data_IF_297098693498
#
_entry.id   IF_297098693498
#
_cell.length_a   1.000
_cell.length_b   1.000
_cell.length_c   1.000
_cell.angle_alpha   90.00
_cell.angle_beta   90.00
_cell.angle_gamma   90.00
#
_symmetry.space_group_name_H-M   'P 1'
#
loop_
_entity.id
_entity.type
_entity.pdbx_description
1 polymer ?
#
# COMPACT_ATOMS: atom_id res chain seq x y z
N UNK A 1 -17.02 -6.98 -3.81
CA UNK A 1 -15.25 -7.13 -3.26
C UNK A 1 -14.59 -7.23 -3.98
N UNK A 2 -14.12 -8.25 -4.89
CA UNK A 2 -12.67 -7.95 -5.84
C UNK A 2 -12.72 -6.64 -6.42
N UNK A 3 -13.32 -6.17 -7.28
CA UNK A 3 -13.46 -4.86 -8.18
C UNK A 3 -13.04 -3.63 -7.43
N UNK A 4 -13.57 -3.72 -6.18
CA UNK A 4 -13.02 -2.51 -5.01
C UNK A 4 -11.77 -2.50 -4.44
N UNK A 5 -11.11 -4.06 -4.34
CA UNK A 5 -10.02 -3.73 -3.79
C UNK A 5 -9.05 -3.41 -4.66
N UNK A 6 -9.02 -4.09 -6.20
CA UNK A 6 -8.32 -3.64 -7.33
C UNK A 6 -7.92 -2.07 -7.26
N UNK A 7 -9.13 -1.42 -7.41
CA UNK A 7 -8.59 -0.11 -7.34
C UNK A 7 -8.30 0.61 -5.95
N UNK A 8 -8.58 0.23 -4.93
CA UNK A 8 -7.48 0.66 -3.52
C UNK A 8 -6.37 -0.14 -3.79
N UNK A 9 -6.01 -0.72 -4.68
CA UNK A 9 -4.37 -1.51 -5.53
C UNK A 9 -4.11 -0.22 -6.11
N UNK A 10 -5.08 0.10 -7.27
CA UNK A 10 -4.34 1.09 -7.82
C UNK A 10 -4.06 2.59 -7.36
N UNK A 11 -5.00 3.00 -6.59
CA UNK A 11 -4.46 3.86 -5.40
C UNK A 11 -3.49 3.56 -4.75
N UNK A 12 -2.91 3.09 -4.25
CA UNK A 12 -1.64 2.37 -4.05
C UNK A 12 -0.32 2.52 -4.81
N UNK A 13 -1.00 1.92 -6.02
CA UNK A 13 0.70 1.91 -7.24
C UNK A 13 0.87 4.11 -7.62
N UNK A 14 0.12 4.82 -6.94
CA UNK A 14 0.25 6.18 -7.39
C UNK A 14 1.14 6.74 -6.35
N UNK A 15 1.37 5.86 -5.33
CA UNK A 15 2.88 6.39 -4.43
C UNK A 15 4.26 6.90 -4.80
N UNK A 16 4.54 7.69 -4.43
CA UNK A 16 6.13 7.71 -4.83
C UNK A 16 6.95 6.58 -4.94
N UNK A 17 7.64 6.49 -5.26
CA UNK A 17 8.88 5.49 -4.85
C UNK A 17 10.03 6.09 -5.24
N UNK A 18 11.60 5.48 -4.65
CA UNK A 18 12.60 6.02 -4.97
C UNK A 18 12.78 5.61 -6.55
N UNK A 19 13.58 6.42 -7.92
CA UNK A 19 13.63 6.72 -8.63
C UNK A 19 12.00 6.15 -9.78
N UNK A 20 11.07 6.23 -9.70
CA UNK A 20 9.60 5.37 -9.41
C UNK A 20 9.83 4.03 -9.71
N UNK A 21 10.94 3.40 -9.50
CA UNK A 21 10.44 1.72 -9.12
C UNK A 21 9.65 1.00 -9.06
N UNK A 22 8.98 1.72 -8.17
CA UNK A 22 7.42 0.60 -7.56
C UNK A 22 8.11 -0.38 -7.08
N UNK A 23 8.76 -0.51 -5.97
CA UNK A 23 9.12 -1.41 -5.23
C UNK A 23 8.26 -2.58 -4.69
N UNK A 24 7.04 -2.67 -4.60
CA UNK A 24 6.17 -3.40 -4.18
C UNK A 24 5.62 -4.32 -5.10
N UNK A 25 4.92 -5.56 -4.39
CA UNK A 25 4.16 -6.30 -5.07
C UNK A 25 2.89 -6.68 -4.07
N UNK A 26 1.90 -6.67 -4.38
CA UNK A 26 0.44 -7.00 -3.96
C UNK A 26 -0.10 -8.33 -3.98
N UNK A 27 -0.40 -9.20 -3.00
CA UNK A 27 -1.40 -9.93 -2.72
C UNK A 27 -2.28 -10.21 -2.19
N UNK A 28 -3.07 -10.37 -3.03
CA UNK A 28 -5.06 -10.51 -2.36
C UNK A 28 -5.32 -11.35 -1.88
N UNK A 29 -5.67 -11.77 -0.84
CA UNK A 29 -6.49 -12.91 -0.28
C UNK A 29 -8.05 -12.44 0.60
N UNK A 30 -9.32 -13.08 0.20
CA UNK A 30 -10.42 -12.46 0.25
C UNK A 30 -10.50 -10.83 1.08
N UNK A 31 -10.51 -10.44 1.84
CA UNK A 31 -10.20 -8.81 2.40
C UNK A 31 -9.04 -8.60 3.19
N UNK A 32 -7.85 -9.47 2.87
CA UNK A 32 -6.86 -9.31 3.43
C UNK A 32 -5.67 -8.51 1.92
N UNK A 33 -5.00 -7.55 2.11
CA UNK A 33 -3.85 -7.23 1.12
C UNK A 33 -2.88 -6.83 1.48
N UNK A 34 -1.91 -8.08 0.97
CA UNK A 34 -0.14 -7.97 1.50
C UNK A 34 0.60 -7.08 0.78
N UNK A 35 1.78 -6.23 1.27
CA UNK A 35 2.76 -5.61 0.45
C UNK A 35 3.94 -5.87 0.97
N UNK A 36 4.37 -6.42 -0.64
CA UNK A 36 5.80 -7.34 -0.27
C UNK A 36 6.86 -6.41 -1.24
N UNK A 37 7.80 -6.53 -0.33
CA UNK A 37 9.14 -5.56 -1.35
C UNK A 37 9.64 -6.42 -2.49
N UNK A 38 9.98 -5.90 -3.38
CA UNK A 38 10.73 -6.78 -4.61
C UNK A 38 11.54 -5.93 -4.66
N UNK A 39 12.68 -6.86 -4.10
CA UNK A 39 14.06 -6.80 -4.35
C UNK A 39 14.63 -6.68 -5.92
N UNK A 40 14.06 -7.51 -6.51
CA UNK A 40 14.51 -7.29 -8.26
C UNK A 40 14.28 -5.85 -8.64
N UNK A 41 14.18 -5.01 -7.70
CA UNK A 41 13.76 -3.58 -8.67
C UNK A 41 14.42 -2.64 -7.23
N UNK A 42 15.35 -3.13 -6.69
CA UNK A 42 16.37 -2.57 -5.50
C UNK A 42 17.57 -1.65 -6.61
N UNK A 43 17.77 -0.65 -5.58
CA UNK A 43 19.14 -0.06 -6.44
C UNK A 43 20.41 0.39 -5.78
N UNK A 44 20.80 -0.84 -6.28
CA UNK A 44 22.37 -1.02 -5.47
C UNK A 44 23.33 -0.13 -5.20
N UNK A 45 22.88 0.91 -6.42
CA UNK A 45 24.52 1.88 -5.73
C UNK A 45 23.95 3.24 -4.84
N UNK A 46 22.58 3.54 -5.70
CA UNK A 46 22.01 4.76 -4.89
C UNK A 46 21.34 4.56 -3.42
N UNK A 47 20.75 3.06 -2.86
CA UNK A 47 19.56 2.52 -1.82
C UNK A 47 20.89 1.14 -1.61
N UNK A 48 21.97 0.98 -1.24
CA UNK A 48 22.27 -0.43 -0.87
C UNK A 48 21.98 -0.91 0.26
N UNK A 49 21.33 -0.34 1.25
CA UNK A 49 20.91 -0.77 2.51
C UNK A 49 19.27 -1.11 2.65
N UNK A 50 18.36 -1.02 0.95
CA UNK A 50 17.08 -1.27 0.96
C UNK A 50 16.55 -0.38 1.50
N UNK A 51 16.42 0.53 1.88
CA UNK A 51 15.88 1.60 2.99
C UNK A 51 14.47 2.33 1.80
N UNK A 52 15.16 2.73 0.38
CA UNK A 52 14.29 3.24 -0.30
C UNK A 52 13.37 2.33 -0.72
N UNK A 53 13.07 0.94 -0.51
CA UNK A 53 12.17 0.26 -0.87
C UNK A 53 11.20 0.07 -0.15
N UNK A 54 11.62 -0.10 1.89
CA UNK A 54 10.78 -0.21 2.17
C UNK A 54 10.15 1.15 2.87
N UNK A 55 10.84 2.08 2.30
CA UNK A 55 10.04 3.74 2.32
C UNK A 55 9.05 4.00 1.28
N UNK A 56 8.90 3.48 0.49
CA UNK A 56 8.31 3.01 -1.18
C UNK A 56 6.67 2.27 -0.55
N UNK A 57 7.63 0.96 0.13
CA UNK A 57 6.31 0.31 0.51
C UNK A 57 5.30 1.07 1.76
N UNK A 58 5.56 1.94 2.62
CA UNK A 58 5.23 2.64 3.67
C UNK A 58 4.25 3.64 2.67
N UNK A 59 5.06 4.45 1.77
CA UNK A 59 4.23 5.25 0.66
C UNK A 59 3.24 4.69 0.22
N UNK A 60 3.09 3.69 -0.05
CA UNK A 60 2.04 2.84 -0.89
C UNK A 60 0.84 2.44 0.37
N UNK A 61 1.33 1.57 1.50
CA UNK A 61 0.24 1.72 2.36
C UNK A 61 -0.60 2.73 2.90
N UNK A 62 -0.20 3.90 2.88
CA UNK A 62 -1.03 5.20 3.14
C UNK A 62 -1.63 5.58 2.08
N UNK A 63 -1.02 5.34 0.73
CA UNK A 63 -2.41 5.89 -0.14
C UNK A 63 -3.08 4.80 -0.49
N UNK A 64 -3.13 3.37 -0.12
CA UNK A 64 -4.00 2.40 0.17
C UNK A 64 -4.71 2.56 1.26
N UNK A 65 -4.44 2.68 2.72
CA UNK A 65 -5.63 3.27 3.40
C UNK A 65 -6.39 4.33 3.19
N UNK A 66 -5.91 5.76 2.81
CA UNK A 66 -6.49 6.65 2.38
C UNK A 66 -7.54 6.33 1.14
N UNK A 67 -7.76 5.39 0.34
CA UNK A 67 -8.55 4.62 -0.86
C UNK A 67 -9.17 4.10 -0.01
N UNK A 68 -9.04 2.73 0.52
CA UNK A 68 -9.66 1.66 2.09
C UNK A 68 -11.14 2.73 2.16
N UNK A 69 -10.39 4.00 2.60
CA UNK A 69 -11.25 4.93 3.86
C UNK A 69 -12.54 5.62 2.99
N UNK A 70 -12.19 6.09 1.72
CA UNK A 70 -12.79 6.76 0.67
C UNK A 70 -14.31 5.49 0.11
N UNK A 71 -13.20 4.03 0.18
CA UNK A 71 -14.57 3.13 -0.66
C UNK A 71 -15.13 2.46 0.94
N UNK A 72 -15.34 3.00 1.74
CA UNK A 72 -16.12 2.49 2.86
C UNK A 72 -15.49 1.71 3.64
N UNK A 73 -13.98 0.86 3.82
CA UNK A 73 -13.20 0.38 4.72
C UNK A 73 -13.07 1.07 5.72
N UNK A 74 -12.75 0.40 6.72
CA UNK A 74 -11.38 0.64 8.02
C UNK A 74 -10.37 -0.43 7.59
N UNK A 75 -9.04 -0.40 8.38
CA UNK A 75 -8.52 -1.28 7.84
C UNK A 75 -7.81 -1.94 9.29
N UNK A 76 -7.23 -2.78 9.75
CA UNK A 76 -6.18 -3.41 10.87
C UNK A 76 -5.14 -3.58 9.89
N UNK A 77 -4.06 -3.19 10.28
CA UNK A 77 -2.89 -2.63 9.50
C UNK A 77 -1.69 -3.47 10.48
N UNK A 78 -0.93 -4.81 10.66
CA UNK A 78 -0.11 -5.35 11.29
C UNK A 78 1.20 -5.31 10.36
N UNK A 79 2.41 -4.78 10.63
CA UNK A 79 3.35 -4.59 9.75
C UNK A 79 4.70 -5.58 10.45
N UNK A 80 5.10 -6.69 9.21
CA UNK A 80 6.15 -7.96 9.52
C UNK A 80 5.35 -8.47 10.45
N UNK A 81 4.16 -9.17 10.41
CA UNK A 81 3.62 -9.73 11.56
C UNK A 81 4.89 -11.06 11.69
N UNK A 82 5.03 -12.05 13.26
CA UNK A 82 5.74 -13.21 13.21
C UNK A 82 5.78 -14.39 12.12
N UNK A 83 4.32 -14.70 11.34
CA UNK A 83 3.54 -15.41 11.02
C UNK A 83 4.17 -15.01 9.55
N UNK A 84 3.75 -14.13 8.43
CA UNK A 84 4.56 -13.30 7.82
C UNK A 84 5.62 -12.10 7.54
N UNK A 85 6.79 -12.44 8.24
CA UNK A 85 7.87 -10.98 8.35
C UNK A 85 8.20 -10.35 7.47
N UNK A 86 8.04 -10.90 5.85
CA UNK A 86 8.52 -10.26 4.53
C UNK A 86 7.39 -9.39 4.09
N UNK A 87 5.95 -8.74 4.83
CA UNK A 87 5.03 -8.07 4.42
C UNK A 87 4.66 -7.28 5.17
N UNK A 88 3.94 -6.32 4.99
CA UNK A 88 2.63 -5.54 5.66
C UNK A 88 1.43 -6.04 5.44
N UNK A 89 0.83 -6.14 6.23
CA UNK A 89 -0.54 -7.21 5.99
C UNK A 89 -1.76 -6.08 6.26
N UNK A 90 -2.78 -5.65 5.59
CA UNK A 90 -3.83 -5.33 5.71
C UNK A 90 -4.68 -5.95 5.27
N UNK A 91 -5.69 -5.42 6.54
CA UNK A 91 -7.15 -6.35 6.27
C UNK A 91 -7.94 -5.24 6.55
N UNK A 92 -9.00 -5.15 5.63
CA UNK A 92 -10.31 -4.61 5.42
C UNK A 92 -11.35 -4.95 6.13
N UNK A 93 -12.17 -3.86 7.15
CA UNK A 93 -13.20 -4.44 7.47
C UNK A 93 -14.24 -2.99 7.15
N UNK A 94 -15.38 -4.16 6.17
CA UNK A 94 -16.29 -2.80 6.35
C UNK A 94 -16.78 -1.86 7.68
N UNK A 95 -16.83 -0.14 6.88
CA UNK A 95 -17.15 0.88 7.98
C UNK A 95 -17.86 1.90 6.98
N UNK A 96 -18.44 2.70 7.99
CA UNK A 96 -19.50 4.01 7.71
C UNK A 96 -18.92 5.11 7.98
N UNK A 97 -17.46 5.30 8.49
CA UNK A 97 -16.96 6.37 8.71
C UNK A 97 -16.70 6.88 7.61
N UNK A 98 -16.90 8.55 8.21
CA UNK A 98 -16.35 9.31 6.85
C UNK A 98 -15.14 8.71 6.64
N UNK A 99 -14.89 9.15 5.18
CA UNK A 99 -13.38 9.18 4.93
C UNK A 99 -12.76 10.96 4.87
N UNK A 100 -11.53 11.15 4.68
CA UNK A 100 -10.98 12.21 4.39
C UNK A 100 -10.60 12.81 2.95
N UNK A 101 -11.87 13.25 2.33
CA UNK A 101 -11.54 13.68 0.97
C UNK A 101 -10.41 14.38 0.15
N UNK A 102 -10.35 15.68 0.92
CA UNK A 102 -9.41 16.46 0.41
C UNK A 102 -7.21 15.20 0.39
N UNK A 103 -7.70 14.33 1.22
CA UNK A 103 -6.73 13.80 1.08
C UNK A 103 -6.16 12.61 -0.05
N UNK A 104 -7.85 11.84 -0.58
CA UNK A 104 -7.78 11.45 -1.14
C UNK A 104 -7.66 11.83 -2.62
N UNK A 105 -8.61 13.10 -2.85
CA UNK A 105 -8.62 13.66 -4.41
C UNK A 105 -7.06 14.56 -4.25
N UNK A 106 -6.19 14.48 -3.40
CA UNK A 106 -4.68 14.79 -3.63
C UNK A 106 -3.84 13.59 -3.80
N UNK A 107 -4.15 12.27 -4.09
CA UNK A 107 -3.47 11.13 -4.78
C UNK A 107 -3.27 10.87 -5.89
N UNK A 108 -4.78 11.62 -6.67
CA UNK A 108 -4.72 12.00 -8.28
C UNK A 108 -4.19 13.27 -8.58
N UNK A 109 -4.36 14.32 -7.81
CA UNK A 109 -4.01 15.88 -8.38
C UNK A 109 -2.93 16.43 -8.97
N UNK A 110 -1.84 15.16 -9.53
CA UNK A 110 -0.47 15.44 -10.09
C UNK A 110 -0.39 15.09 -11.28
#
# INVERSE_FOLDING_TARGET
>A
MNTQIGEIIRYATLAPSGHNTQPWKFAINDNIIRILPDFTRHLAIADPDDREIFISLGCALENLVIAAQQMGYDNDTDLFPANDPDAIVVRLNESKAKSNSNLFDAITAR
#
